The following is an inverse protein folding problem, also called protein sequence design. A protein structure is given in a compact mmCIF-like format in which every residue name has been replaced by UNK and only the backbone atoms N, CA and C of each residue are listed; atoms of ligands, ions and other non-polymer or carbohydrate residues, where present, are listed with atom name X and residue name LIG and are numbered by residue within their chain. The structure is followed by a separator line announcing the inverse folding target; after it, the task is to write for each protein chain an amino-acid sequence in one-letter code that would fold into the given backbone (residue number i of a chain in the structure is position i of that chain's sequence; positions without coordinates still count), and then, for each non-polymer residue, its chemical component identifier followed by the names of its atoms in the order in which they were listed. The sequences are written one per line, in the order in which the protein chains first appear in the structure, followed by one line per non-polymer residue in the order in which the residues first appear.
data_IF_782298506072
#
_entry.id   IF_782298506072
#
_cell.length_a   1.000
_cell.length_b   1.000
_cell.length_c   1.000
_cell.angle_alpha   90.00
_cell.angle_beta   90.00
_cell.angle_gamma   90.00
#
_symmetry.space_group_name_H-M   'P 1'
#
loop_
_entity.id
_entity.type
_entity.pdbx_description
1 polymer ?
#
# COMPACT_ATOMS: atom_id res chain seq x y z
N UNK A 1 -17.28 -7.54 -15.05
CA UNK A 1 -16.30 -7.46 -14.87
C UNK A 1 -16.19 -7.80 -13.59
N UNK A 2 -14.55 -8.71 -13.26
CA UNK A 2 -14.23 -9.17 -12.40
C UNK A 2 -13.70 -7.90 -10.63
N UNK A 3 -14.25 -7.82 -10.28
CA UNK A 3 -13.85 -7.06 -8.92
C UNK A 3 -12.00 -7.00 -8.69
N UNK A 4 -11.57 -5.93 -8.68
CA UNK A 4 -10.28 -5.83 -8.51
C UNK A 4 -10.37 -5.72 -7.07
N UNK A 5 -9.54 -6.75 -6.24
CA UNK A 5 -9.17 -6.85 -4.83
C UNK A 5 -7.85 -6.25 -4.72
N UNK A 6 -7.49 -5.35 -3.78
CA UNK A 6 -6.50 -4.95 -3.16
C UNK A 6 -6.62 -4.76 -1.61
N UNK A 7 -5.39 -5.13 -0.89
CA UNK A 7 -4.86 -4.68 0.56
C UNK A 7 -4.96 -3.15 0.70
N UNK A 8 -5.14 -2.75 1.68
CA UNK A 8 -4.60 -1.13 1.52
C UNK A 8 -3.65 -2.16 3.19
N UNK A 9 -2.80 -0.61 3.08
CA UNK A 9 -1.64 -1.16 4.40
C UNK A 9 -1.07 0.14 5.06
N UNK A 10 -1.16 0.22 6.13
CA UNK A 10 -0.84 1.88 6.78
C UNK A 10 1.33 0.99 7.49
N UNK A 11 1.66 2.12 6.65
CA UNK A 11 3.34 1.49 6.64
C UNK A 11 4.36 2.92 7.52
N UNK A 12 4.57 2.67 8.55
CA UNK A 12 5.68 3.64 9.16
C UNK A 12 7.00 3.52 8.69
N UNK A 13 7.48 4.64 8.11
CA UNK A 13 8.62 4.97 7.56
C UNK A 13 9.57 4.62 8.77
N UNK A 14 10.74 3.84 8.57
CA UNK A 14 11.71 3.58 9.60
C UNK A 14 12.59 4.71 9.48
N UNK A 15 12.89 5.77 8.37
CA UNK A 15 13.43 6.83 8.40
C UNK A 15 12.98 8.04 9.12
N UNK A 16 11.80 8.80 8.95
CA UNK A 16 11.33 9.76 8.85
C UNK A 16 9.88 9.27 10.03
N UNK A 17 9.58 8.48 10.45
CA UNK A 17 8.66 8.16 11.67
C UNK A 17 7.17 8.61 11.05
N UNK A 18 6.86 8.90 9.74
CA UNK A 18 5.59 9.40 9.15
C UNK A 18 5.25 7.81 8.45
N UNK A 19 3.68 8.24 8.28
CA UNK A 19 3.24 7.00 8.17
C UNK A 19 2.99 7.21 6.49
N UNK A 20 2.78 5.99 5.76
CA UNK A 20 2.73 5.91 4.13
C UNK A 20 1.31 4.58 3.70
N UNK A 21 0.54 5.25 3.08
CA UNK A 21 -0.84 4.05 3.01
C UNK A 21 -0.49 4.02 1.56
N UNK A 22 -0.13 2.12 1.39
CA UNK A 22 -0.18 1.82 0.32
C UNK A 22 -0.98 0.77 -0.27
N UNK A 23 -1.23 0.76 -1.66
CA UNK A 23 -2.29 -0.41 -1.91
C UNK A 23 -1.89 -1.43 -2.94
N UNK A 24 -2.19 -2.68 -2.22
CA UNK A 24 -1.18 -3.36 -2.78
C UNK A 24 -1.59 -5.58 -3.45
N UNK A 25 -0.97 -6.12 -3.92
CA UNK A 25 -2.18 -6.97 -4.52
C UNK A 25 -2.79 -7.78 -3.44
N UNK A 26 -3.82 -8.53 -3.00
CA UNK A 26 -3.94 -9.50 -2.17
C UNK A 26 -3.04 -10.40 -2.36
N UNK A 27 -2.14 -10.92 -1.31
CA UNK A 27 -1.43 -12.37 -0.87
C UNK A 27 -0.11 -11.90 -0.86
N UNK A 28 0.65 -10.64 -1.33
CA UNK A 28 2.50 -9.80 -1.35
C UNK A 28 2.14 -9.69 0.35
N UNK A 29 2.90 -10.30 0.81
CA UNK A 29 3.14 -10.86 2.26
C UNK A 29 4.03 -9.59 2.53
N UNK A 30 5.35 -9.50 1.73
CA UNK A 30 6.17 -8.63 2.02
C UNK A 30 6.46 -7.42 0.70
N UNK A 31 6.58 -6.36 0.76
CA UNK A 31 5.91 -5.17 -0.43
C UNK A 31 7.07 -4.40 -0.07
N UNK A 32 7.27 -3.56 -0.95
CA UNK A 32 8.94 -2.47 -0.98
C UNK A 32 7.66 -1.27 -1.19
N UNK A 33 7.85 -0.29 -0.79
CA UNK A 33 7.08 0.73 -0.13
C UNK A 33 8.11 1.92 -0.36
N UNK A 34 7.57 2.68 -0.93
CA UNK A 34 8.62 3.82 -1.34
C UNK A 34 7.97 5.25 -0.19
N UNK A 35 8.69 5.34 0.81
CA UNK A 35 8.29 6.58 1.05
C UNK A 35 8.05 8.34 0.91
N UNK A 36 7.26 8.71 0.45
CA UNK A 36 7.01 9.99 0.02
C UNK A 36 7.18 11.20 0.36
N UNK A 37 7.58 11.05 1.93
CA UNK A 37 7.85 12.08 2.57
C UNK A 37 9.24 12.61 3.11
N UNK A 38 10.04 11.36 2.82
CA UNK A 38 11.53 11.87 2.64
C UNK A 38 11.88 12.35 1.47
N UNK A 39 13.06 13.38 1.35
CA UNK A 39 13.20 14.71 0.57
C UNK A 39 13.73 14.05 -0.57
N UNK A 40 13.96 12.98 -0.82
CA UNK A 40 14.93 12.30 -1.82
C UNK A 40 14.60 10.00 -2.25
N UNK A 41 12.92 10.30 -1.33
CA UNK A 41 12.44 9.29 -1.28
C UNK A 41 13.29 8.11 -0.50
N UNK A 42 12.75 6.99 -0.16
CA UNK A 42 13.21 6.16 0.96
C UNK A 42 12.32 5.36 0.52
N UNK A 43 12.96 4.19 0.00
CA UNK A 43 12.58 2.56 0.02
C UNK A 43 12.88 1.79 1.11
N UNK A 44 12.12 1.01 1.61
CA UNK A 44 12.11 -0.09 2.87
C UNK A 44 11.08 -1.09 2.59
N UNK A 45 11.73 -2.32 2.70
CA UNK A 45 10.60 -3.36 3.01
C UNK A 45 9.44 -3.15 4.21
N UNK A 46 8.32 -3.74 3.69
CA UNK A 46 7.46 -3.34 4.85
C UNK A 46 6.88 -4.80 4.74
N UNK A 47 6.44 -5.42 6.04
CA UNK A 47 5.80 -7.12 6.02
C UNK A 47 3.95 -6.77 6.60
N UNK A 48 3.78 -7.26 5.83
CA UNK A 48 2.29 -6.65 5.95
C UNK A 48 1.67 -7.58 6.84
N UNK A 49 1.31 -7.48 7.75
CA UNK A 49 1.18 -8.23 9.51
C UNK A 49 -0.31 -7.50 9.78
N UNK A 50 -0.97 -6.42 9.49
CA UNK A 50 -2.45 -5.60 9.40
C UNK A 50 -2.69 -5.10 7.68
N UNK A 51 -4.04 -5.35 7.64
CA UNK A 51 -4.28 -5.18 6.44
C UNK A 51 -5.67 -4.91 5.81
N UNK A 52 -6.28 -3.75 5.09
CA UNK A 52 -7.68 -3.98 4.84
C UNK A 52 -7.63 -4.44 3.43
N UNK A 53 -8.64 -5.48 3.56
CA UNK A 53 -9.66 -5.74 1.75
C UNK A 53 -10.45 -5.29 1.31
N UNK A 54 -9.71 -4.26 0.00
CA UNK A 54 -10.84 -3.60 -0.81
C UNK A 54 -11.02 -4.15 -1.58
N UNK A 55 -12.48 -4.15 -2.38
CA UNK A 55 -12.99 -4.27 -3.57
C UNK A 55 -13.12 -3.11 -4.38
N UNK A 56 -12.62 -2.98 -5.60
CA UNK A 56 -12.73 -1.88 -6.51
C UNK A 56 -14.10 -2.63 -7.18
N UNK A 57 -15.12 -1.80 -7.69
CA UNK A 57 -16.15 -2.29 -8.48
C UNK A 57 -15.59 -1.08 -9.52
N UNK A 58 -15.19 -1.58 -10.75
CA UNK A 58 -15.02 -0.13 -11.64
C UNK A 58 -16.32 0.49 -12.22
N UNK A 59 -16.06 1.32 -11.40
CA UNK A 59 -17.08 2.62 -12.41
C UNK A 59 -17.20 3.18 -13.43
N UNK A 60 -18.12 3.25 -14.12
CA UNK A 60 -18.04 3.85 -15.02
C UNK A 60 -17.13 5.41 -15.33
N UNK A 61 -16.25 5.48 -16.44
CA UNK A 61 -16.09 6.70 -16.25
C UNK A 61 -17.22 6.83 -18.19
N UNK A 62 -18.45 7.49 -17.61
CA UNK A 62 -19.18 8.90 -18.91
C UNK A 62 -18.64 8.92 -19.24
#
# INVERSE_FOLDING_TARGET
MMPHRHWEVDSECPRCGKINHASIPVGERVVRIHCEHCTHGYDYLHVVAEHTEVEDMDGEKE
#
